data_IF_585373044714
#
_entry.id   IF_585373044714
#
_cell.length_a   1.000
_cell.length_b   1.000
_cell.length_c   1.000
_cell.angle_alpha   90.00
_cell.angle_beta   90.00
_cell.angle_gamma   90.00
#
_symmetry.space_group_name_H-M   'P 1'
#
loop_
_entity.id
_entity.type
_entity.pdbx_description
1 polymer ?
#
# COMPACT_ATOMS: atom_id res chain seq x y z
N UNK A 1 10.64 -4.32 13.44
CA UNK A 1 10.76 -5.27 13.05
C UNK A 1 12.03 -6.07 13.25
N UNK A 2 11.38 -7.50 12.77
CA UNK A 2 12.54 -8.65 13.50
C UNK A 2 13.74 -9.26 12.59
N UNK A 3 15.13 -9.77 12.55
CA UNK A 3 15.73 -10.35 12.54
C UNK A 3 16.51 -11.65 12.88
N UNK A 4 15.73 -12.65 12.47
CA UNK A 4 16.50 -13.98 13.03
C UNK A 4 17.73 -14.50 12.60
N UNK A 5 19.19 -14.69 12.56
CA UNK A 5 19.79 -15.40 12.19
C UNK A 5 20.38 -16.34 12.46
N UNK A 6 20.46 -17.45 11.18
CA UNK A 6 19.75 -19.27 12.13
C UNK A 6 21.64 -20.03 11.75
N UNK A 7 22.52 -19.33 12.33
CA UNK A 7 24.08 -19.96 12.67
C UNK A 7 23.91 -21.24 13.43
N UNK A 8 24.87 -21.83 13.88
CA UNK A 8 24.97 -22.88 14.97
C UNK A 8 24.52 -22.09 15.27
N UNK A 9 24.55 -21.28 16.21
CA UNK A 9 23.78 -20.91 17.39
C UNK A 9 22.89 -19.50 16.82
N UNK A 10 21.53 -19.39 16.89
CA UNK A 10 20.62 -18.71 16.18
C UNK A 10 20.62 -17.33 16.71
N UNK A 11 20.70 -16.40 16.24
CA UNK A 11 20.58 -14.66 17.05
C UNK A 11 19.07 -13.92 16.44
N UNK A 12 18.79 -13.27 17.40
CA UNK A 12 17.67 -12.63 16.77
C UNK A 12 17.89 -10.93 17.44
N UNK A 13 17.92 -9.87 16.05
CA UNK A 13 17.89 -8.14 16.18
C UNK A 13 16.61 -8.03 15.82
N UNK A 14 15.72 -7.08 17.09
CA UNK A 14 15.04 -5.94 16.95
C UNK A 14 14.86 -4.56 16.63
N UNK A 15 14.57 -4.30 15.96
CA UNK A 15 14.42 -2.75 16.13
C UNK A 15 13.31 -2.08 15.32
N UNK A 16 13.02 -0.77 16.56
CA UNK A 16 11.29 -0.43 15.82
C UNK A 16 12.38 0.81 14.18
N UNK A 17 11.29 0.74 13.82
CA UNK A 17 11.51 1.48 11.96
C UNK A 17 11.53 3.07 12.74
N UNK A 18 11.97 3.87 12.39
CA UNK A 18 12.13 5.13 12.73
C UNK A 18 11.96 6.30 11.64
N UNK A 19 10.66 5.94 11.76
CA UNK A 19 9.77 6.75 10.70
C UNK A 19 9.68 8.32 11.27
N UNK A 20 9.49 9.22 10.55
CA UNK A 20 9.63 10.93 10.72
C UNK A 20 8.79 10.57 12.24
N UNK A 21 7.80 10.77 12.33
CA UNK A 21 6.14 10.73 13.14
C UNK A 21 7.36 9.75 14.66
N UNK A 22 7.41 8.96 14.17
CA UNK A 22 8.35 7.99 15.01
C UNK A 22 8.91 8.94 16.05
N UNK A 23 10.09 9.38 15.24
CA UNK A 23 11.20 10.18 16.38
C UNK A 23 10.41 11.70 16.93
N UNK A 24 9.42 12.38 16.01
CA UNK A 24 8.81 12.95 16.43
C UNK A 24 7.84 13.00 17.49
N UNK A 25 7.23 11.92 17.79
CA UNK A 25 6.44 11.63 19.11
C UNK A 25 7.25 11.02 20.24
N UNK A 26 8.24 10.08 20.15
CA UNK A 26 9.16 9.72 20.69
C UNK A 26 10.04 11.10 21.58
N UNK A 27 10.35 12.31 20.89
CA UNK A 27 11.11 13.28 21.26
C UNK A 27 10.06 14.33 22.10
N UNK A 28 8.86 13.85 21.91
CA UNK A 28 7.93 14.97 22.67
C UNK A 28 7.31 13.82 24.05
N UNK A 29 7.59 12.70 23.82
CA UNK A 29 6.46 11.62 24.72
C UNK A 29 5.20 11.96 24.48
N UNK A 30 4.78 12.22 23.42
CA UNK A 30 2.98 12.68 22.97
C UNK A 30 2.53 11.80 21.90
N UNK A 31 1.53 11.42 21.93
CA UNK A 31 0.75 11.24 20.30
C UNK A 31 0.43 12.69 19.75
N UNK A 32 1.12 12.99 18.79
CA UNK A 32 1.21 14.05 17.52
C UNK A 32 0.58 14.46 16.30
N UNK A 33 0.55 12.84 15.78
CA UNK A 33 0.04 12.31 14.42
C UNK A 33 -1.17 11.41 14.76
N UNK A 34 -2.21 11.70 13.73
CA UNK A 34 -3.12 11.10 13.81
C UNK A 34 -3.05 9.71 12.45
N UNK A 35 -3.54 8.96 12.91
CA UNK A 35 -3.35 6.97 12.05
C UNK A 35 -4.45 6.73 11.72
N UNK A 36 -4.75 5.66 10.54
CA UNK A 36 -5.25 4.94 10.01
C UNK A 36 -6.62 4.55 10.85
N UNK A 37 -5.96 4.33 12.29
CA UNK A 37 -7.47 3.27 13.05
C UNK A 37 -7.68 4.05 14.39
N UNK A 38 -7.56 5.22 14.06
CA UNK A 38 -8.34 6.54 14.96
C UNK A 38 -7.46 6.42 16.29
N UNK A 39 -6.34 6.36 16.26
CA UNK A 39 -5.24 7.07 17.33
C UNK A 39 -4.70 8.30 16.76
N UNK A 40 -4.90 9.47 17.39
CA UNK A 40 -4.80 10.89 17.17
C UNK A 40 -4.88 11.63 18.60
N UNK A 41 -4.08 12.53 18.70
CA UNK A 41 -3.77 14.15 19.56
C UNK A 41 -5.39 14.21 20.41
N UNK A 42 -5.33 14.12 21.91
CA UNK A 42 -6.26 14.01 22.60
C UNK A 42 -6.41 15.70 23.73
N UNK A 43 -7.01 15.29 24.38
CA UNK A 43 -7.35 16.69 25.49
C UNK A 43 -7.18 17.93 24.98
N UNK A 44 -5.81 18.83 25.20
CA UNK A 44 -6.20 20.08 25.07
C UNK A 44 -5.51 20.44 23.53
N UNK A 45 -5.08 19.13 22.90
CA UNK A 45 -4.62 19.47 21.17
C UNK A 45 -5.68 18.98 20.39
N UNK A 46 -6.99 17.94 20.89
CA UNK A 46 -8.05 17.61 19.85
C UNK A 46 -8.19 18.66 19.28
N UNK A 47 -8.04 19.93 19.75
CA UNK A 47 -8.57 20.85 18.28
C UNK A 47 -7.41 21.02 17.13
N UNK A 48 -6.35 20.12 17.16
CA UNK A 48 -5.39 20.07 15.82
C UNK A 48 -5.68 19.41 14.89
N UNK A 49 -6.49 18.24 15.23
CA UNK A 49 -7.00 17.18 14.28
C UNK A 49 -8.03 17.60 13.38
N UNK A 50 -8.89 18.80 13.61
CA UNK A 50 -9.91 19.44 12.80
C UNK A 50 -9.05 20.12 11.51
N UNK A 51 -9.46 19.47 10.24
CA UNK A 51 -8.82 19.51 8.93
C UNK A 51 -7.29 19.28 8.58
N UNK A 52 -6.99 18.21 9.06
CA UNK A 52 -5.60 17.52 9.34
C UNK A 52 -5.98 16.46 8.72
N UNK A 53 -5.50 16.73 7.32
CA UNK A 53 -5.99 15.24 6.30
C UNK A 53 -4.60 14.35 6.18
N UNK A 54 -3.52 14.10 7.13
CA UNK A 54 -2.46 13.88 7.51
C UNK A 54 -2.54 12.54 8.01
N UNK A 55 -1.79 11.38 7.62
CA UNK A 55 -1.86 10.26 8.56
C UNK A 55 -0.32 9.73 8.42
N UNK A 56 -0.03 9.08 10.11
CA UNK A 56 1.04 8.68 10.15
C UNK A 56 1.48 7.61 9.39
N UNK A 57 2.68 7.21 8.68
CA UNK A 57 3.23 6.11 8.54
C UNK A 57 3.68 5.18 9.65
N UNK A 58 3.30 3.98 9.99
CA UNK A 58 4.04 3.19 10.75
C UNK A 58 5.20 2.24 10.29
N UNK A 59 5.01 1.89 9.16
CA UNK A 59 5.82 1.09 8.53
C UNK A 59 5.79 -0.06 9.43
N UNK A 60 4.15 -1.34 9.57
CA UNK A 60 4.07 -2.11 10.54
C UNK A 60 3.24 -3.31 9.73
N UNK A 61 3.33 -3.14 8.91
CA UNK A 61 2.19 -4.25 8.50
C UNK A 61 3.37 -5.88 7.68
N UNK A 62 4.69 -5.33 6.85
CA UNK A 62 5.00 -6.44 6.85
C UNK A 62 6.74 -6.60 6.34
N UNK A 63 7.94 -6.76 6.45
CA UNK A 63 8.85 -6.67 5.91
C UNK A 63 9.49 -7.62 4.53
N UNK A 64 9.83 -6.61 3.68
CA UNK A 64 10.23 -7.38 2.29
C UNK A 64 11.71 -7.31 2.34
N UNK A 65 12.58 -8.26 1.74
CA UNK A 65 13.49 -8.51 1.35
C UNK A 65 13.85 -8.92 -0.16
N UNK A 66 14.62 -8.31 -1.05
CA UNK A 66 14.21 -8.62 -2.20
C UNK A 66 15.41 -8.03 -3.08
N UNK A 67 16.04 -9.26 -4.34
CA UNK A 67 17.54 -8.27 -5.03
C UNK A 67 18.63 -9.66 -4.48
N UNK A 68 19.40 -9.48 -5.17
CA UNK A 68 20.72 -10.12 -4.58
C UNK A 68 22.18 -9.02 -4.76
N UNK A 69 23.28 -9.90 -3.88
CA UNK A 69 24.33 -9.64 -3.69
C UNK A 69 23.96 -7.73 -3.50
N UNK A 70 25.34 -6.74 -4.25
CA UNK A 70 24.95 -5.25 -3.66
C UNK A 70 23.60 -4.56 -3.78
N UNK A 71 22.73 -5.29 -4.47
CA UNK A 71 21.08 -4.39 -4.96
C UNK A 71 20.32 -5.07 -3.90
N UNK A 72 20.81 -6.29 -2.87
CA UNK A 72 19.28 -6.26 -1.95
C UNK A 72 19.02 -5.70 -0.92
N UNK A 73 17.73 -5.30 -0.93
CA UNK A 73 17.12 -4.10 0.12
C UNK A 73 16.28 -5.30 0.80
N UNK A 74 16.37 -4.30 1.85
CA UNK A 74 15.07 -4.62 2.44
C UNK A 74 13.88 -3.24 3.31
N UNK A 75 12.97 -3.97 2.81
CA UNK A 75 11.73 -2.83 3.07
C UNK A 75 10.51 -3.18 3.96
N UNK A 76 10.56 -2.31 4.89
CA UNK A 76 9.40 -1.96 5.59
C UNK A 76 7.99 -1.70 4.98
N UNK A 77 7.16 -2.19 5.60
CA UNK A 77 5.74 -1.86 4.51
C UNK A 77 4.70 -1.59 5.11
N UNK A 78 3.98 -0.44 4.72
CA UNK A 78 2.40 -0.54 5.47
C UNK A 78 1.38 0.15 4.37
N UNK A 79 0.77 -0.60 4.55
CA UNK A 79 -1.17 -0.06 3.95
C UNK A 79 -1.26 0.96 3.40
N UNK A 80 -0.94 2.15 3.99
CA UNK A 80 -1.50 3.18 4.20
C UNK A 80 -0.48 4.24 4.10
N UNK A 81 0.87 3.99 3.49
CA UNK A 81 2.24 5.00 3.21
C UNK A 81 3.28 4.15 1.75
N UNK A 82 4.19 4.84 1.91
CA UNK A 82 5.49 4.58 1.73
C UNK A 82 6.34 3.30 2.32
N UNK A 83 7.28 2.67 1.55
CA UNK A 83 7.88 1.68 2.23
C UNK A 83 8.87 1.95 2.45
N UNK A 84 9.56 2.07 4.13
CA UNK A 84 10.67 2.26 4.49
C UNK A 84 11.96 1.51 4.49
N UNK A 85 13.26 2.15 3.51
CA UNK A 85 14.40 0.91 3.33
C UNK A 85 14.98 0.89 4.64
N UNK A 86 15.47 -0.16 5.23
CA UNK A 86 16.25 -0.58 6.47
C UNK A 86 18.21 -1.38 5.80
N UNK A 87 18.83 -1.00 6.63
CA UNK A 87 20.17 -1.77 6.83
C UNK A 87 19.63 -3.85 6.70
N UNK A 88 20.03 -4.02 5.80
CA UNK A 88 19.92 -5.66 6.16
C UNK A 88 20.39 -6.35 7.16
N UNK A 89 21.76 -5.77 7.75
CA UNK A 89 22.49 -6.03 8.39
C UNK A 89 22.59 -5.91 10.11
N UNK A 90 22.05 -4.78 10.27
CA UNK A 90 21.83 -3.37 11.27
C UNK A 90 20.23 -3.16 11.80
N UNK A 91 19.06 -3.67 10.80
CA UNK A 91 18.06 -3.11 10.79
C UNK A 91 17.71 -1.66 11.19
N UNK A 92 18.86 -0.62 10.70
CA UNK A 92 18.83 0.84 11.28
C UNK A 92 17.74 1.10 9.58
N UNK A 93 16.93 2.35 9.99
CA UNK A 93 16.55 2.86 8.88
C UNK A 93 16.96 3.32 8.30
N UNK A 94 17.08 3.74 6.99
CA UNK A 94 17.85 4.36 5.94
C UNK A 94 17.02 5.60 5.81
N UNK A 95 15.50 5.45 5.27
CA UNK A 95 14.75 6.58 5.13
C UNK A 95 13.72 5.66 4.46
N UNK A 96 12.56 6.62 3.85
CA UNK A 96 11.34 6.10 3.02
C UNK A 96 11.92 6.08 1.20
N UNK A 97 11.43 4.83 0.99
CA UNK A 97 11.92 4.51 -0.41
C UNK A 97 11.27 4.99 -1.25
N UNK A 98 11.19 5.77 -3.02
CA UNK A 98 10.48 6.35 -3.25
C UNK A 98 10.66 5.82 -4.86
N UNK A 99 11.41 4.86 -4.62
CA UNK A 99 11.57 4.09 -6.36
C UNK A 99 12.14 4.76 -7.21
N UNK A 100 12.91 5.57 -6.63
CA UNK A 100 14.05 6.81 -7.79
C UNK A 100 12.91 7.84 -8.01
N UNK A 101 11.90 8.36 -7.05
CA UNK A 101 11.31 9.67 -7.01
C UNK A 101 10.06 9.56 -7.64
N UNK A 102 9.83 7.94 -8.11
CA UNK A 102 8.48 7.68 -8.75
C UNK A 102 6.69 8.13 -7.78
N UNK A 103 7.25 7.43 -6.66
CA UNK A 103 6.43 7.72 -5.70
C UNK A 103 6.54 9.00 -4.43
N UNK A 104 5.36 9.67 -4.22
CA UNK A 104 5.35 10.77 -3.64
C UNK A 104 4.83 10.28 -2.23
N UNK A 105 5.02 10.72 -1.33
CA UNK A 105 4.84 10.72 0.18
C UNK A 105 3.62 11.39 0.84
N UNK A 106 2.90 10.76 1.33
CA UNK A 106 1.04 11.77 1.79
C UNK A 106 0.29 10.96 1.96
N UNK A 107 -0.61 11.60 2.17
CA UNK A 107 -1.97 10.96 2.38
C UNK A 107 -2.47 10.61 0.97
N UNK A 108 -2.85 9.22 1.00
CA UNK A 108 -3.18 8.42 -0.41
C UNK A 108 -4.28 9.09 -1.26
N UNK A 109 -4.51 9.99 -1.22
CA UNK A 109 -5.80 10.79 -1.82
C UNK A 109 -5.41 11.67 -3.39
N UNK A 110 -6.22 12.22 -3.95
CA UNK A 110 -6.19 13.28 -4.61
C UNK A 110 -7.44 13.89 -4.93
N UNK A 111 -7.66 15.07 -5.47
CA UNK A 111 -9.20 15.73 -5.76
C UNK A 111 -9.07 16.30 -7.07
N UNK A 112 -7.87 15.68 -7.75
CA UNK A 112 -7.65 15.99 -9.63
C UNK A 112 -8.04 17.23 -9.64
N UNK A 113 -7.31 17.99 -8.92
CA UNK A 113 -7.70 19.63 -9.15
C UNK A 113 -6.00 20.09 -9.69
N UNK A 114 -5.27 19.40 -9.49
CA UNK A 114 -3.33 19.38 -10.17
C UNK A 114 -2.55 19.04 -9.06
N UNK A 115 -1.59 18.63 -9.69
CA UNK A 115 -0.27 18.27 -8.86
C UNK A 115 -0.02 19.46 -7.68
N UNK A 116 0.07 20.21 -8.34
CA UNK A 116 0.80 21.51 -7.13
C UNK A 116 -0.38 21.64 -6.22
N UNK A 117 -1.87 21.62 -5.96
CA UNK A 117 -2.75 21.43 -4.69
C UNK A 117 -2.38 20.48 -3.74
N UNK A 118 -2.59 19.07 -4.48
CA UNK A 118 -2.19 17.84 -4.04
C UNK A 118 -1.09 17.85 -2.85
N UNK A 119 0.24 18.88 -3.53
CA UNK A 119 1.73 18.63 -2.63
C UNK A 119 0.77 19.85 -1.24
N UNK A 120 0.50 20.86 -1.54
CA UNK A 120 -0.01 21.87 -0.89
C UNK A 120 -0.41 20.77 0.47
N UNK A 121 -1.32 20.62 0.11
CA UNK A 121 -2.45 19.58 0.84
C UNK A 121 -1.70 18.13 1.84
N UNK A 122 -0.63 18.21 1.34
CA UNK A 122 0.26 16.26 1.59
C UNK A 122 -0.32 15.49 1.52
N UNK A 123 -1.01 15.25 0.01
CA UNK A 123 -1.08 14.17 -0.52
C UNK A 123 -0.49 13.86 -1.49
N UNK A 124 -0.36 12.53 -1.60
CA UNK A 124 0.48 11.39 -2.47
C UNK A 124 -0.09 9.94 -2.04
N UNK A 125 0.54 8.82 -2.67
CA UNK A 125 0.70 7.70 -2.92
C UNK A 125 0.73 6.88 -1.94
N UNK A 126 0.06 5.82 -1.43
CA UNK A 126 0.59 4.48 -1.03
C UNK A 126 0.75 3.18 -1.60
N UNK A 127 1.79 2.45 -0.94
CA UNK A 127 2.74 1.37 -1.79
C UNK A 127 1.58 -0.14 -0.95
N UNK A 128 1.57 -0.87 -1.76
CA UNK A 128 0.90 -2.42 -1.15
C UNK A 128 1.73 -3.44 0.06
N UNK A 129 1.73 -3.60 0.89
CA UNK A 129 2.22 -4.03 1.96
C UNK A 129 2.10 -5.78 1.63
N UNK A 130 1.30 -6.13 1.09
CA UNK A 130 1.27 -7.18 0.47
C UNK A 130 2.51 -7.67 -1.28
N UNK A 131 3.78 -7.04 -0.99
CA UNK A 131 4.21 -7.24 -2.97
C UNK A 131 4.26 -8.78 -2.68
N UNK A 132 4.26 -9.43 -4.32
CA UNK A 132 4.38 -10.66 -4.72
C UNK A 132 5.66 -10.71 -5.53
N UNK A 133 6.54 -12.56 -5.38
CA UNK A 133 7.53 -12.28 -5.61
C UNK A 133 7.08 -13.73 -7.14
N UNK A 134 7.06 -13.52 -8.09
CA UNK A 134 6.64 -13.94 -9.68
C UNK A 134 8.15 -14.80 -9.87
N UNK A 135 7.85 -16.41 -9.01
CA UNK A 135 9.38 -16.89 -9.15
C UNK A 135 9.82 -17.98 -10.73
N UNK A 136 8.54 -17.47 -12.14
CA UNK A 136 8.83 -17.96 -13.50
C UNK A 136 9.39 -16.80 -13.71
N UNK A 137 9.12 -15.21 -13.58
CA UNK A 137 9.48 -14.20 -14.19
C UNK A 137 11.21 -13.95 -13.41
N UNK A 138 10.79 -14.41 -12.29
CA UNK A 138 12.01 -14.09 -11.14
C UNK A 138 11.91 -12.22 -10.70
N UNK A 139 10.64 -11.62 -10.82
CA UNK A 139 10.51 -10.41 -10.73
C UNK A 139 9.80 -10.20 -9.41
N UNK A 140 9.41 -9.24 -8.34
CA UNK A 140 8.78 -8.62 -7.31
C UNK A 140 7.59 -7.83 -8.24
N UNK A 141 6.54 -8.09 -7.50
CA UNK A 141 5.66 -7.40 -7.98
C UNK A 141 5.16 -6.77 -6.90
N UNK A 142 5.18 -5.35 -7.24
CA UNK A 142 4.55 -3.98 -6.44
C UNK A 142 3.41 -3.30 -6.96
N UNK A 143 2.94 -2.60 -5.96
CA UNK A 143 1.91 -1.40 -6.36
C UNK A 143 1.43 -0.16 -5.97
N UNK A 144 1.06 0.93 -6.16
CA UNK A 144 0.71 2.49 -5.70
C UNK A 144 -0.50 2.69 -6.44
N UNK A 145 -1.29 2.89 -5.83
CA UNK A 145 -2.29 3.70 -5.50
C UNK A 145 -2.52 4.99 -4.87
N UNK A 146 -4.00 5.91 -5.42
CA UNK A 146 -4.21 7.08 -5.52
C UNK A 146 -5.53 6.59 -5.40
N UNK A 147 -7.09 7.21 -4.04
CA UNK A 147 -8.04 7.71 -3.92
C UNK A 147 -7.92 9.02 -4.80
N UNK A 148 -8.82 8.71 -6.00
CA UNK A 148 -9.66 10.16 -6.05
C UNK A 148 -10.92 10.10 -6.19
N UNK A 149 -10.98 11.27 -4.68
CA UNK A 149 -12.26 11.52 -4.05
C UNK A 149 -13.46 12.22 -4.32
N UNK A 150 -13.29 12.61 -5.21
CA UNK A 150 -14.36 13.61 -6.01
C UNK A 150 -15.10 12.44 -7.05
N UNK A 151 -14.39 11.59 -7.14
CA UNK A 151 -15.12 10.33 -8.59
C UNK A 151 -15.44 9.01 -7.98
N UNK A 152 -14.71 9.16 -6.19
CA UNK A 152 -15.11 7.57 -5.70
C UNK A 152 -14.53 6.58 -6.50
N UNK A 153 -13.30 6.46 -6.92
CA UNK A 153 -12.59 5.64 -7.56
C UNK A 153 -11.48 5.58 -6.92
N UNK A 154 -10.08 4.67 -7.69
CA UNK A 154 -8.76 4.52 -6.90
C UNK A 154 -8.12 3.92 -8.68
N UNK A 155 -7.24 4.94 -8.55
CA UNK A 155 -5.77 4.72 -9.47
C UNK A 155 -4.57 3.87 -8.72
N UNK A 156 -4.86 3.16 -9.81
CA UNK A 156 -3.79 1.72 -9.36
C UNK A 156 -2.58 1.79 -10.27
N UNK A 157 -1.33 1.39 -10.21
CA UNK A 157 -0.19 1.50 -10.81
C UNK A 157 0.47 0.19 -10.46
N UNK A 158 0.33 -0.91 -11.34
CA UNK A 158 1.92 -2.07 -10.80
C UNK A 158 2.77 -2.04 -11.69
N UNK A 159 3.75 -2.47 -11.33
CA UNK A 159 5.22 -2.14 -11.80
C UNK A 159 5.45 -3.72 -11.09
N UNK A 160 6.56 -4.36 -11.70
CA UNK A 160 7.66 -5.11 -11.75
C UNK A 160 9.34 -5.05 -11.73
N UNK A 161 9.96 -5.40 -10.82
CA UNK A 161 11.23 -5.25 -10.51
C UNK A 161 12.03 -6.68 -10.84
N UNK A 162 12.78 -6.57 -11.59
CA UNK A 162 14.23 -7.95 -11.64
C UNK A 162 14.99 -7.81 -10.30
N UNK A 163 16.04 -8.44 -10.08
CA UNK A 163 16.52 -9.52 -8.64
C UNK A 163 17.59 -7.81 -8.45
N UNK A 164 17.82 -6.61 -9.09
CA UNK A 164 18.56 -5.34 -9.06
C UNK A 164 18.02 -4.12 -9.34
N UNK A 165 16.72 -4.68 -9.29
CA UNK A 165 15.66 -3.21 -9.04
C UNK A 165 15.84 -1.91 -10.33
N UNK A 166 15.61 -3.07 -11.28
CA UNK A 166 15.34 -2.82 -12.70
C UNK A 166 14.34 -2.44 -12.85
N UNK A 167 12.69 -1.48 -13.05
CA UNK A 167 11.57 -1.73 -13.28
C UNK A 167 11.58 -2.30 -14.69
N UNK A 168 10.35 -3.44 -14.71
CA UNK A 168 9.93 -3.48 -15.79
C UNK A 168 8.52 -2.82 -16.39
N UNK A 169 7.77 -2.79 -17.35
CA UNK A 169 6.60 -2.00 -17.85
C UNK A 169 5.53 -2.43 -16.45
N UNK A 170 5.23 -1.27 -16.81
CA UNK A 170 3.83 -0.78 -15.63
C UNK A 170 2.61 -0.87 -16.08
N UNK A 171 1.46 -1.53 -15.31
CA UNK A 171 0.04 -1.39 -16.08
C UNK A 171 -0.58 -0.62 -14.77
N UNK A 172 -1.51 0.55 -15.53
CA UNK A 172 -2.13 1.35 -14.79
C UNK A 172 -3.61 1.40 -15.23
N UNK A 173 -4.67 1.17 -14.28
CA UNK A 173 -6.06 1.00 -14.48
C UNK A 173 -6.97 1.79 -12.96
N UNK A 174 -8.09 2.17 -12.97
CA UNK A 174 -8.66 2.63 -12.47
C UNK A 174 -9.85 1.59 -11.89
N UNK A 175 -9.53 1.33 -10.47
CA UNK A 175 -10.88 0.67 -9.76
C UNK A 175 -12.05 1.05 -9.32
N UNK A 176 -13.10 0.28 -9.25
CA UNK A 176 -14.47 1.40 -9.35
C UNK A 176 -14.44 1.35 -7.62
N UNK A 177 -13.51 1.97 -6.55
CA UNK A 177 -13.69 1.92 -5.15
C UNK A 177 -12.75 3.32 -4.47
N UNK A 178 -13.24 3.43 -3.25
CA UNK A 178 -12.33 4.53 -2.60
C UNK A 178 -11.77 3.85 -1.64
N UNK A 179 -11.78 2.44 -1.45
CA UNK A 179 -10.57 1.84 -0.79
C UNK A 179 -10.50 0.43 -1.83
N UNK A 180 -8.84 1.06 -1.69
CA UNK A 180 -8.09 0.08 -1.96
C UNK A 180 -8.25 -1.40 -1.48
N UNK A 181 -8.14 -2.71 -2.32
CA UNK A 181 -8.00 -4.31 -1.28
C UNK A 181 -7.24 -4.41 -0.60
N UNK A 182 -6.76 -4.60 0.28
CA UNK A 182 -5.57 -4.61 1.44
C UNK A 182 -4.11 -5.47 0.25
N UNK A 183 -4.97 -6.79 -0.15
CA UNK A 183 -4.07 -7.34 -0.87
C UNK A 183 -4.54 -7.68 -2.00
N UNK A 184 -3.43 -8.18 -3.34
CA UNK A 184 -4.21 -8.94 -4.27
C UNK A 184 -3.23 -10.64 -4.76
N UNK A 185 -3.21 -10.87 -5.74
CA UNK A 185 -2.58 -11.86 -6.39
C UNK A 185 -2.35 -12.07 -7.72
N UNK A 186 -1.56 -12.66 -8.00
CA UNK A 186 -1.10 -12.70 -9.53
C UNK A 186 -1.52 -14.06 -10.30
N UNK A 187 -1.43 -14.20 -11.78
CA UNK A 187 -1.35 -15.43 -12.32
C UNK A 187 -0.53 -14.79 -13.67
N UNK A 188 0.08 -16.19 -14.43
CA UNK A 188 1.00 -15.84 -15.66
C UNK A 188 0.37 -14.66 -16.38
N UNK A 189 -1.13 -14.60 -16.22
CA UNK A 189 -1.63 -13.78 -17.59
C UNK A 189 -2.43 -12.23 -16.45
N UNK A 190 -2.32 -12.81 -15.26
CA UNK A 190 -3.40 -11.58 -14.80
C UNK A 190 -3.07 -10.93 -13.45
N UNK A 191 -3.31 -9.74 -12.98
CA UNK A 191 -3.06 -9.55 -11.93
C UNK A 191 -4.57 -9.49 -11.00
N UNK A 192 -5.27 -10.06 -9.83
CA UNK A 192 -6.32 -10.18 -9.37
C UNK A 192 -6.01 -9.53 -8.35
N UNK A 193 -7.77 -8.79 -8.00
CA UNK A 193 -8.01 -8.19 -7.12
C UNK A 193 -9.13 -8.39 -6.44
N UNK A 194 -9.40 -8.66 -4.87
CA UNK A 194 -11.08 -8.46 -4.33
C UNK A 194 -11.02 -7.57 -3.49
N UNK A 195 -12.03 -6.81 -4.10
CA UNK A 195 -12.95 -5.63 -4.01
C UNK A 195 -14.01 -6.51 -2.72
N UNK A 196 -13.83 -5.61 -1.34
CA UNK A 196 -14.76 -5.83 -0.35
C UNK A 196 -15.55 -4.99 -0.57
N UNK A 197 -17.00 -5.05 -0.82
CA UNK A 197 -18.26 -4.36 -0.77
C UNK A 197 -17.97 -3.24 0.44
N UNK A 198 -17.48 -2.04 0.87
CA UNK A 198 -17.02 -0.79 1.79
C UNK A 198 -17.45 0.51 1.21
N UNK A 199 -18.00 1.02 1.50
CA UNK A 199 -18.41 2.22 1.80
C UNK A 199 -17.39 3.20 3.01
N UNK A 200 -17.02 4.32 2.48
CA UNK A 200 -16.38 5.78 3.77
C UNK A 200 -17.36 6.63 3.78
N UNK A 201 -18.28 6.03 4.97
CA UNK A 201 -19.36 7.07 5.03
C UNK A 201 -18.65 8.32 6.78
N UNK A 202 -17.73 7.79 6.86
CA UNK A 202 -17.23 8.88 8.04
C UNK A 202 -16.48 9.60 7.58
N UNK A 203 -16.76 10.29 6.41
CA UNK A 203 -15.94 11.68 5.60
C UNK A 203 -15.86 12.82 6.47
N UNK A 204 -17.01 13.27 6.71
CA UNK A 204 -17.14 14.66 7.60
C UNK A 204 -16.26 14.61 9.42
N UNK A 205 -16.83 13.70 9.78
CA UNK A 205 -16.17 13.07 11.23
C UNK A 205 -14.28 12.41 11.01
N UNK A 206 -14.23 12.51 9.67
CA UNK A 206 -13.03 12.46 9.86
C UNK A 206 -11.97 14.13 9.93
N UNK A 207 -12.70 14.49 8.61
CA UNK A 207 -12.38 16.12 8.12
C UNK A 207 -12.43 16.72 9.59
N UNK A 208 -13.69 16.93 10.46
CA UNK A 208 -13.29 17.29 11.70
C UNK A 208 -12.72 17.22 12.82
N UNK A 209 -11.85 15.30 12.32
CA UNK A 209 -10.88 15.28 13.71
C UNK A 209 -11.37 14.87 14.82
N UNK A 210 -12.99 14.00 14.61
CA UNK A 210 -13.46 12.98 14.98
C UNK A 210 -13.18 11.59 15.43
N UNK A 211 -12.76 11.26 14.45
CA UNK A 211 -12.52 9.71 13.95
C UNK A 211 -11.13 9.78 12.82
N UNK A 212 -10.11 8.56 12.98
CA UNK A 212 -9.59 7.97 11.97
C UNK A 212 -10.50 7.64 10.68
N UNK A 213 -10.07 7.33 9.50
CA UNK A 213 -10.47 7.17 8.12
C UNK A 213 -11.13 5.78 8.25
N UNK A 214 -10.64 5.01 9.02
CA UNK A 214 -11.14 3.20 8.80
C UNK A 214 -11.83 3.44 9.82
N UNK A 215 -12.45 3.85 11.25
CA UNK A 215 -14.00 3.98 11.95
C UNK A 215 -14.55 4.34 11.23
N UNK A 216 -14.95 4.99 9.91
CA UNK A 216 -15.87 5.66 9.06
C UNK A 216 -16.09 4.52 7.79
N UNK A 217 -15.25 3.51 8.17
CA UNK A 217 -15.90 2.65 7.24
C UNK A 217 -16.70 1.73 7.33
N UNK A 218 -18.20 1.31 6.48
CA UNK A 218 -18.98 0.49 6.46
C UNK A 218 -19.19 -0.70 5.73
N UNK A 219 -19.35 -1.86 6.14
CA UNK A 219 -19.39 -2.91 5.28
C UNK A 219 -20.69 -3.17 4.66
N UNK A 220 -21.16 -3.26 3.06
CA UNK A 220 -22.29 -2.91 2.74
C UNK A 220 -22.80 -4.96 2.67
N UNK A 221 -23.37 -5.44 3.77
CA UNK A 221 -23.95 -6.55 4.21
C UNK A 221 -24.37 -7.08 3.05
N UNK A 222 -24.44 -8.18 2.35
CA UNK A 222 -24.78 -9.01 0.80
C UNK A 222 -24.58 -8.22 0.09
N UNK A 223 -23.71 -7.74 -0.02
CA UNK A 223 -23.83 -6.74 -1.51
C UNK A 223 -22.59 -7.64 -2.07
N UNK A 224 -22.66 -8.01 -3.34
CA UNK A 224 -21.85 -9.21 -4.11
C UNK A 224 -20.36 -8.31 -3.95
N UNK A 225 -19.89 -9.08 -3.88
CA UNK A 225 -17.96 -9.28 -4.14
C UNK A 225 -17.63 -9.15 -5.47
N UNK A 226 -16.56 -8.10 -5.80
CA UNK A 226 -16.06 -7.75 -6.73
C UNK A 226 -14.24 -8.13 -7.20
N UNK A 227 -14.55 -9.43 -8.04
CA UNK A 227 -12.55 -9.95 -8.51
C UNK A 227 -12.53 -8.79 -9.77
N UNK A 228 -11.73 -8.35 -9.72
CA UNK A 228 -10.90 -7.12 -11.01
C UNK A 228 -9.85 -8.34 -11.29
N UNK A 229 -10.11 -8.34 -12.73
CA UNK A 229 -8.84 -9.11 -13.15
C UNK A 229 -7.89 -8.11 -14.48
N UNK A 230 -6.49 -7.81 -14.08
CA UNK A 230 -6.29 -6.95 -14.70
C UNK A 230 -5.24 -7.19 -15.60
N UNK A 231 -4.74 -7.26 -16.86
CA UNK A 231 -3.99 -8.04 -18.12
C UNK A 231 -3.23 -7.87 -17.63
N UNK A 232 -1.56 -8.89 -17.25
CA UNK A 232 -0.40 -8.38 -16.90
C UNK A 232 0.22 -7.85 -18.14
N UNK A 233 1.12 -7.17 -18.09
CA UNK A 233 2.42 -6.59 -19.38
C UNK A 233 2.96 -8.02 -19.90
N UNK A 234 3.64 -8.07 -21.18
CA UNK A 234 4.21 -9.21 -21.58
C UNK A 234 5.47 -8.84 -20.97
N UNK A 235 6.01 -10.06 -20.94
CA UNK A 235 7.95 -10.29 -20.09
C UNK A 235 8.90 -9.31 -21.15
N UNK A 236 9.44 -7.94 -20.81
CA UNK A 236 10.10 -7.58 -22.10
C UNK A 236 9.80 -5.82 -21.98
N UNK A 237 8.13 -5.64 -21.76
CA UNK A 237 8.00 -4.61 -21.99
C UNK A 237 8.44 -3.44 -21.10
N UNK A 238 9.19 -2.25 -21.19
CA UNK A 238 9.11 -1.11 -20.74
C UNK A 238 8.57 -0.07 -20.71
N UNK A 239 7.66 0.06 -21.42
CA UNK A 239 6.31 0.80 -21.29
C UNK A 239 5.28 0.97 -20.11
N UNK A 240 4.81 2.16 -19.75
CA UNK A 240 3.47 1.72 -18.64
C UNK A 240 2.58 2.05 -19.98
N UNK A 241 1.51 0.62 -19.13
CA UNK A 241 0.38 0.53 -20.28
C UNK A 241 -0.90 0.53 -19.73
N UNK A 242 -2.18 0.86 -20.31
CA UNK A 242 -3.16 1.02 -19.53
C UNK A 242 -4.05 -0.27 -20.02
N UNK A 243 -4.23 -0.75 -18.13
CA UNK A 243 -4.62 -2.10 -17.65
C UNK A 243 -6.45 -2.19 -18.39
N UNK A 244 -7.02 -3.52 -19.29
CA UNK A 244 -7.80 -3.69 -19.36
C UNK A 244 -8.81 -4.51 -18.37
N UNK A 245 -9.59 -3.82 -17.73
CA UNK A 245 -9.99 -4.65 -16.25
C UNK A 245 -11.06 -5.25 -16.38
N UNK A 246 -11.20 -6.31 -16.26
CA UNK A 246 -12.61 -7.31 -16.65
C UNK A 246 -13.21 -7.30 -15.05
N UNK A 247 -14.00 -7.46 -14.80
CA UNK A 247 -14.72 -7.62 -13.05
C UNK A 247 -15.54 -8.84 -13.44
N UNK A 248 -15.61 -9.97 -12.22
CA UNK A 248 -16.62 -10.57 -12.18
C UNK A 248 -17.11 -10.44 -10.70
N UNK A 249 -18.03 -10.30 -10.50
CA UNK A 249 -19.29 -10.71 -9.17
C UNK A 249 -19.31 -12.24 -8.19
N UNK A 250 -18.83 -12.30 -7.23
CA UNK A 250 -19.26 -13.75 -6.76
C UNK A 250 -19.91 -13.12 -5.45
N UNK A 251 -20.86 -14.09 -4.73
CA UNK A 251 -21.38 -14.19 -3.84
C UNK A 251 -20.89 -13.33 -2.39
N UNK A 252 -21.57 -12.57 -1.48
CA UNK A 252 -20.84 -11.83 -0.40
C UNK A 252 -19.89 -12.28 0.51
N UNK A 253 -18.53 -12.39 0.83
CA UNK A 253 -17.49 -12.46 1.76
C UNK A 253 -16.63 -11.69 2.00
N UNK A 254 -15.92 -11.98 3.24
CA UNK A 254 -14.99 -10.34 3.14
C UNK A 254 -13.54 -10.85 2.82
N UNK A 255 -12.50 -10.75 1.65
CA UNK A 255 -11.23 -10.63 1.80
C UNK A 255 -10.20 -9.56 2.43
N UNK A 256 -9.32 -10.61 3.21
CA UNK A 256 -7.89 -9.51 3.26
C UNK A 256 -7.08 -10.07 2.74
N UNK A 257 -6.54 -11.51 2.94
CA UNK A 257 -5.19 -12.15 2.23
C UNK A 257 -5.91 -13.00 1.34
N UNK A 258 -5.06 -12.91 -0.24
CA UNK A 258 -5.24 -14.15 -0.64
C UNK A 258 -4.38 -15.21 -0.56
N UNK A 259 -4.62 -16.55 -0.84
CA UNK A 259 -3.69 -17.66 -0.58
C UNK A 259 -2.68 -17.92 -1.96
N UNK A 260 -3.47 -17.42 -3.18
CA UNK A 260 -2.58 -18.17 -4.38
C UNK A 260 -3.60 -17.78 -5.51
N UNK A 261 -3.22 -17.92 -6.96
CA UNK A 261 -4.10 -18.09 -7.88
C UNK A 261 -3.92 -18.77 -9.20
N UNK A 262 -4.30 -19.37 -10.07
CA UNK A 262 -3.88 -20.16 -10.56
C UNK A 262 -4.99 -19.82 -12.22
N UNK A 263 -3.99 -20.38 -13.71
CA UNK A 263 -4.89 -20.21 -14.68
C UNK A 263 -4.96 -21.96 -15.15
N UNK A 264 -6.23 -22.57 -14.92
CA UNK A 264 -6.60 -24.15 -15.84
C UNK A 264 -7.25 -23.79 -16.76
N UNK A 265 -6.59 -24.40 -17.98
CA UNK A 265 -7.72 -24.69 -19.01
C UNK A 265 -8.43 -25.98 -19.05
N UNK A 266 -9.98 -25.84 -18.79
CA UNK A 266 -10.47 -26.79 -18.85
C UNK A 266 -10.82 -27.62 -19.98
N UNK A 267 -10.77 -29.17 -20.15
CA UNK A 267 -10.78 -29.75 -21.00
C UNK A 267 -12.19 -29.47 -22.15
N UNK A 268 -12.03 -28.77 -23.10
CA UNK A 268 -13.21 -28.46 -24.12
C UNK A 268 -14.47 -30.03 -23.96
#
# INVERSE_FOLDING_TARGET
VYALRLEARPTGLGRFVRTSEFNEEEANDAIMFRSTFGTQPGGADAWRNAFDVRLKNLANTTALAWGRGPDARLLALFEAGLPHALRLDTLETVGLETFGGRLRPGTAVTLGLGDGLDRALGFGLQHTAHPHIDPHRRRLVGWWSQIRALEGRASVTVQEWDERWAPSGAVEFDLPTELVPHDFCLTPSFYVWCENRMTFRGRAEYFLGLKGPAEGLEVERGAPNRLHLVLRHASGDDELVQGKLLTVETPPWFCIHHSHAEEELLPS
#
